data_IF_667880935930
#
_entry.id   IF_667880935930
#
_cell.length_a   1.000
_cell.length_b   1.000
_cell.length_c   1.000
_cell.angle_alpha   90.00
_cell.angle_beta   90.00
_cell.angle_gamma   90.00
#
_symmetry.space_group_name_H-M   'P 1'
#
loop_
_entity.id
_entity.type
_entity.pdbx_description
1 polymer ?
#
# COMPACT_ATOMS: atom_id res chain seq x y z
N UNK A 1 34.78 -11.42 -18.80
CA UNK A 1 33.58 -11.07 -19.77
C UNK A 1 33.00 -9.61 -19.08
N UNK A 2 32.88 -8.77 -20.19
CA UNK A 2 32.55 -7.36 -19.21
C UNK A 2 31.04 -6.53 -18.96
N UNK A 3 31.38 -6.76 -17.06
CA UNK A 3 30.40 -6.19 -16.92
C UNK A 3 29.93 -5.13 -17.50
N UNK A 4 29.25 -4.60 -18.66
CA UNK A 4 28.89 -3.20 -18.88
C UNK A 4 27.69 -2.90 -18.42
N UNK A 5 27.47 -2.54 -16.55
CA UNK A 5 26.32 -1.65 -16.10
C UNK A 5 26.61 -0.50 -16.44
N UNK A 6 26.08 0.27 -17.18
CA UNK A 6 25.80 2.12 -17.58
C UNK A 6 25.21 2.42 -16.21
N UNK A 7 26.28 2.91 -15.63
CA UNK A 7 25.96 3.86 -14.39
C UNK A 7 25.43 4.84 -14.80
N UNK A 8 23.88 5.14 -14.57
CA UNK A 8 23.01 6.37 -14.94
C UNK A 8 22.85 6.88 -13.10
N UNK A 9 23.09 7.30 -12.55
CA UNK A 9 22.92 8.56 -11.89
C UNK A 9 21.38 8.28 -10.85
N UNK A 10 22.08 8.65 -9.65
CA UNK A 10 21.33 8.07 -8.03
C UNK A 10 20.22 8.98 -7.82
N UNK A 11 18.85 8.67 -8.06
CA UNK A 11 17.37 8.92 -8.58
C UNK A 11 16.72 8.84 -7.25
N UNK A 12 16.45 10.07 -6.05
CA UNK A 12 15.46 9.28 -5.55
C UNK A 12 13.77 10.01 -5.30
N UNK A 13 12.92 8.95 -5.24
CA UNK A 13 11.47 9.11 -5.47
C UNK A 13 10.90 9.28 -4.30
N UNK A 14 9.84 9.50 -4.44
CA UNK A 14 8.84 9.81 -3.31
C UNK A 14 7.22 9.19 -3.82
N UNK A 15 6.86 8.78 -3.30
CA UNK A 15 5.14 8.24 -3.27
C UNK A 15 4.51 7.00 -2.48
N UNK A 16 3.33 6.73 -2.83
CA UNK A 16 3.03 5.47 -2.33
C UNK A 16 3.15 4.16 -3.13
N UNK A 17 4.01 3.48 -1.93
CA UNK A 17 4.22 1.84 -2.35
C UNK A 17 3.31 0.99 -2.89
N UNK A 18 3.50 0.51 -3.71
CA UNK A 18 2.22 -0.53 -4.68
C UNK A 18 2.99 -1.77 -5.04
N UNK A 19 2.40 -2.92 -5.26
CA UNK A 19 2.53 -4.12 -6.25
C UNK A 19 3.86 -4.45 -5.88
N UNK A 20 3.67 -4.79 -4.76
CA UNK A 20 4.78 -5.49 -4.43
C UNK A 20 5.10 -7.07 -4.37
N UNK A 21 6.09 -7.63 -4.90
CA UNK A 21 6.20 -9.01 -5.61
C UNK A 21 7.51 -9.30 -5.08
N UNK A 22 7.42 -10.45 -4.05
CA UNK A 22 8.86 -10.64 -3.24
C UNK A 22 9.09 -11.82 -4.33
N UNK A 23 8.25 -12.69 -4.51
CA UNK A 23 9.32 -13.42 -5.37
C UNK A 23 10.65 -13.15 -6.88
N UNK A 24 10.09 -11.92 -6.95
CA UNK A 24 11.04 -11.43 -8.22
C UNK A 24 11.74 -9.95 -7.74
N UNK A 25 11.55 -9.54 -6.21
CA UNK A 25 11.90 -8.80 -5.69
C UNK A 25 11.85 -7.05 -6.26
N UNK A 26 10.28 -6.75 -6.84
CA UNK A 26 9.99 -5.96 -7.85
C UNK A 26 8.91 -5.04 -6.86
N UNK A 27 8.45 -4.02 -7.48
CA UNK A 27 7.43 -3.22 -6.76
C UNK A 27 7.58 -2.49 -7.54
N UNK A 28 6.59 -1.11 -7.36
CA UNK A 28 5.57 -0.21 -8.08
C UNK A 28 5.54 0.71 -7.05
N UNK A 29 6.33 1.94 -7.58
CA UNK A 29 6.23 3.35 -6.51
C UNK A 29 5.32 4.34 -7.42
N UNK A 30 4.55 4.76 -6.56
CA UNK A 30 3.03 5.90 -7.48
C UNK A 30 3.33 7.48 -6.88
N UNK A 31 4.08 7.63 -7.78
CA UNK A 31 4.44 8.95 -7.65
C UNK A 31 3.04 10.22 -7.54
N UNK A 32 3.39 11.02 -6.30
CA UNK A 32 2.08 12.28 -6.47
C UNK A 32 2.23 13.10 -7.79
N UNK A 33 2.61 12.49 -9.08
CA UNK A 33 2.70 13.39 -10.44
C UNK A 33 1.74 12.06 -11.24
N UNK A 34 1.27 10.88 -10.04
CA UNK A 34 0.62 10.25 -10.86
C UNK A 34 0.77 9.41 -12.14
N UNK A 35 2.71 8.92 -11.53
CA UNK A 35 2.89 8.08 -13.20
C UNK A 35 3.93 7.03 -11.89
N UNK A 36 3.59 5.98 -12.07
CA UNK A 36 4.08 5.02 -11.57
C UNK A 36 5.59 3.97 -12.47
N UNK A 37 6.03 3.89 -11.11
CA UNK A 37 7.49 3.80 -11.42
C UNK A 37 7.99 2.48 -11.22
N UNK A 38 8.68 1.79 -11.94
CA UNK A 38 9.31 0.17 -12.12
C UNK A 38 10.45 0.13 -10.88
N UNK A 39 10.64 -0.58 -9.68
CA UNK A 39 11.53 -0.73 -9.12
C UNK A 39 11.82 -2.07 -9.27
N UNK A 40 13.02 -2.17 -8.55
CA UNK A 40 13.80 -4.00 -8.14
C UNK A 40 14.80 -3.66 -6.55
N UNK A 41 14.77 -4.17 -5.67
CA UNK A 41 15.02 -3.99 -4.27
C UNK A 41 15.77 -5.60 -4.58
N UNK A 42 17.34 -5.75 -3.84
CA UNK A 42 17.83 -6.57 -2.87
C UNK A 42 16.73 -7.00 -1.64
N UNK A 43 17.49 -8.25 -1.53
CA UNK A 43 17.00 -9.33 -0.34
C UNK A 43 16.87 -8.63 1.21
N UNK A 44 17.82 -7.87 0.75
CA UNK A 44 18.13 -7.01 2.25
C UNK A 44 17.29 -5.89 3.01
N UNK A 45 16.57 -5.33 1.77
CA UNK A 45 15.12 -4.34 1.73
C UNK A 45 14.13 -5.24 1.74
N UNK A 46 13.69 -6.46 2.01
CA UNK A 46 12.56 -7.14 1.78
C UNK A 46 11.62 -6.95 2.72
N UNK A 47 12.13 -6.86 4.22
CA UNK A 47 11.36 -6.53 5.13
C UNK A 47 10.77 -4.90 5.40
N UNK A 48 11.75 -4.31 4.48
CA UNK A 48 11.43 -2.96 4.81
C UNK A 48 9.95 -2.46 3.63
N UNK A 49 10.24 -3.14 2.32
CA UNK A 49 9.35 -2.70 1.25
C UNK A 49 8.13 -3.70 1.66
N UNK A 50 8.30 -4.65 2.53
CA UNK A 50 6.52 -5.34 2.80
C UNK A 50 6.22 -4.49 3.87
N UNK A 51 6.63 -4.41 4.74
CA UNK A 51 6.25 -2.98 6.01
C UNK A 51 6.21 -2.10 5.82
N UNK A 52 6.22 -1.26 4.39
CA UNK A 52 6.07 0.07 3.70
C UNK A 52 4.70 -0.37 2.89
N UNK A 53 4.69 -1.18 2.71
CA UNK A 53 3.55 -1.55 1.08
C UNK A 53 1.90 -0.66 1.95
N UNK A 54 1.94 -0.09 1.08
CA UNK A 54 0.46 0.51 0.98
C UNK A 54 0.54 1.86 2.03
N UNK A 55 2.35 2.31 2.23
CA UNK A 55 2.81 3.61 2.88
C UNK A 55 2.97 4.36 1.69
N UNK A 56 3.19 5.84 2.29
CA UNK A 56 4.04 6.82 1.69
C UNK A 56 5.43 6.63 1.88
N UNK A 57 6.60 6.63 0.91
CA UNK A 57 7.65 6.11 1.14
C UNK A 57 8.60 6.70 -0.09
N UNK A 58 9.94 7.34 1.00
CA UNK A 58 11.03 8.21 0.23
C UNK A 58 11.76 6.93 -0.34
N UNK A 59 12.31 6.30 -1.73
CA UNK A 59 12.73 5.63 -2.35
C UNK A 59 14.06 6.39 -2.77
N UNK A 60 15.47 5.91 -2.84
CA UNK A 60 16.83 6.49 -3.33
C UNK A 60 16.96 5.16 -4.03
N UNK A 61 17.89 5.52 -5.29
CA UNK A 61 18.51 4.23 -6.00
C UNK A 61 19.00 4.73 -7.24
N UNK A 62 19.70 3.83 -7.79
CA UNK A 62 20.22 3.94 -9.43
C UNK A 62 19.64 3.39 -10.44
N UNK A 63 18.91 4.60 -11.47
CA UNK A 63 18.25 3.86 -12.41
C UNK A 63 18.95 3.21 -13.44
N UNK A 64 18.31 2.13 -13.47
CA UNK A 64 18.45 1.23 -14.74
C UNK A 64 18.02 0.81 -15.54
N UNK A 65 18.76 0.52 -17.19
CA UNK A 65 17.63 0.68 -17.95
C UNK A 65 17.70 -1.10 -18.48
N UNK A 66 17.57 -1.66 -18.34
CA UNK A 66 17.24 -3.30 -19.02
C UNK A 66 17.00 -3.39 -20.37
N UNK A 67 18.60 -4.20 -20.66
CA UNK A 67 19.31 -4.13 -21.97
C UNK A 67 18.02 -5.32 -22.83
N UNK A 68 17.17 -4.24 -23.26
CA UNK A 68 15.84 -4.62 -24.45
C UNK A 68 16.68 -5.22 -25.61
N UNK A 69 17.10 -6.36 -25.86
CA UNK A 69 17.25 -7.09 -27.41
C UNK A 69 16.03 -7.20 -27.91
N UNK A 70 15.07 -6.23 -28.33
CA UNK A 70 13.78 -6.14 -29.03
C UNK A 70 14.27 -5.18 -29.67
N UNK A 71 14.28 -5.66 -30.68
CA UNK A 71 13.45 -4.84 -32.52
C UNK A 71 12.78 -4.42 -32.27
N UNK A 72 11.98 -2.92 -31.65
CA UNK A 72 10.90 -1.62 -32.47
C UNK A 72 10.92 -1.17 -31.33
N UNK A 73 10.90 0.10 -31.58
CA UNK A 73 10.65 1.53 -30.83
C UNK A 73 9.39 1.45 -29.61
N UNK A 74 9.70 0.55 -29.00
CA UNK A 74 9.06 0.92 -27.34
C UNK A 74 10.19 1.64 -26.87
N UNK A 75 9.57 2.44 -25.73
CA UNK A 75 10.25 3.43 -25.08
C UNK A 75 11.19 2.40 -24.29
N UNK A 76 12.47 2.74 -23.86
CA UNK A 76 12.98 1.96 -22.86
C UNK A 76 12.03 2.18 -21.58
N UNK A 77 12.18 1.04 -20.94
CA UNK A 77 11.76 0.97 -19.40
C UNK A 77 12.06 1.42 -18.67
N UNK A 78 12.40 2.43 -18.01
CA UNK A 78 13.05 2.92 -16.76
C UNK A 78 13.06 1.90 -15.91
N UNK A 79 14.11 1.38 -15.16
CA UNK A 79 13.19 0.88 -13.67
C UNK A 79 14.35 1.69 -12.73
N UNK A 80 14.40 1.76 -11.46
CA UNK A 80 15.14 2.13 -10.46
C UNK A 80 15.21 1.03 -9.08
N UNK A 81 16.80 1.04 -9.30
CA UNK A 81 17.07 -0.17 -8.60
C UNK A 81 17.79 0.66 -6.62
N UNK A 82 16.02 -0.12 -6.21
CA UNK A 82 16.17 0.72 -4.53
C UNK A 82 17.71 0.00 -3.87
N UNK A 83 18.35 1.22 -3.48
CA UNK A 83 19.59 1.14 -2.21
C UNK A 83 18.97 1.39 -0.97
N UNK A 84 17.69 2.11 -0.87
CA UNK A 84 17.52 2.86 0.79
C UNK A 84 15.97 3.10 0.43
N UNK A 85 15.14 2.37 1.18
CA UNK A 85 13.70 2.99 1.24
C UNK A 85 13.77 3.58 2.96
N UNK A 86 13.01 4.92 2.85
CA UNK A 86 12.45 5.45 4.21
C UNK A 86 10.62 5.34 4.59
N UNK A 87 9.98 4.72 5.00
CA UNK A 87 8.73 5.66 5.38
C UNK A 87 8.81 6.76 5.45
N UNK A 88 7.51 7.37 5.16
CA UNK A 88 7.25 8.86 5.65
C UNK A 88 6.09 8.47 6.09
N UNK A 89 6.05 8.62 7.82
CA UNK A 89 5.25 8.31 8.38
C UNK A 89 4.24 9.61 8.07
N UNK A 90 2.73 9.61 8.11
CA UNK A 90 2.46 10.47 8.81
C UNK A 90 1.86 11.24 9.46
N UNK A 91 2.48 12.49 9.99
CA UNK A 91 2.32 13.09 10.96
C UNK A 91 1.46 13.35 12.00
N UNK A 92 0.55 13.00 11.54
CA UNK A 92 -0.91 12.49 12.37
C UNK A 92 -1.69 11.30 12.67
N UNK A 93 -0.13 10.37 13.04
CA UNK A 93 -0.62 9.02 13.96
C UNK A 93 -0.45 8.58 15.09
N UNK A 94 -0.75 9.67 16.00
CA UNK A 94 -1.08 9.69 17.66
C UNK A 94 -1.14 10.69 18.42
N UNK A 95 -2.88 11.78 17.68
CA UNK A 95 -3.30 12.10 18.32
C UNK A 95 -4.26 10.92 18.63
N UNK A 96 -4.37 10.87 19.79
CA UNK A 96 -5.42 10.13 20.75
C UNK A 96 -6.76 10.52 20.21
N UNK A 97 -7.52 10.33 19.78
CA UNK A 97 -8.60 11.13 18.95
C UNK A 97 -9.63 11.32 20.38
N UNK A 98 -9.72 12.60 20.84
CA UNK A 98 -10.52 12.49 22.16
C UNK A 98 -11.86 12.96 21.30
N UNK A 99 -12.45 11.60 21.57
CA UNK A 99 -14.44 11.90 21.70
C UNK A 99 -14.48 13.16 22.14
N UNK A 100 -14.21 13.23 23.58
CA UNK A 100 -14.90 14.70 24.07
C UNK A 100 -13.93 15.94 23.32
N UNK A 101 -13.10 16.38 22.57
CA UNK A 101 -12.86 17.50 22.06
C UNK A 101 -13.91 17.48 20.44
N UNK A 102 -14.35 16.62 20.12
CA UNK A 102 -14.84 16.24 19.01
C UNK A 102 -16.29 16.79 18.83
N UNK A 103 -16.71 16.33 20.59
CA UNK A 103 -18.53 16.55 20.77
C UNK A 103 -19.11 15.24 20.09
N UNK A 104 -18.14 14.41 19.72
CA UNK A 104 -18.81 13.56 18.97
C UNK A 104 -19.05 12.25 19.98
N UNK A 105 -20.37 11.87 20.81
CA UNK A 105 -20.74 11.14 22.00
C UNK A 105 -20.68 9.69 20.78
N UNK A 106 -20.03 8.91 21.26
CA UNK A 106 -19.64 7.88 20.71
C UNK A 106 -21.30 7.21 20.98
N UNK A 107 -21.73 6.50 19.55
CA UNK A 107 -23.14 6.24 19.23
C UNK A 107 -23.34 4.85 20.25
N UNK A 108 -24.14 4.88 21.15
CA UNK A 108 -24.49 3.52 22.07
C UNK A 108 -25.38 2.95 21.04
N UNK A 109 -25.60 1.53 21.58
CA UNK A 109 -26.61 0.63 20.61
C UNK A 109 -27.77 0.57 20.49
N UNK A 110 -28.24 1.90 21.50
CA UNK A 110 -29.81 1.64 21.31
C UNK A 110 -29.30 3.31 20.21
N UNK A 111 -28.53 3.89 20.25
CA UNK A 111 -29.03 5.13 19.06
C UNK A 111 -28.67 4.71 17.73
N UNK A 112 -27.82 3.46 17.82
CA UNK A 112 -27.54 2.62 16.22
C UNK A 112 -29.11 2.09 15.94
N UNK A 113 -29.88 1.63 17.10
CA UNK A 113 -31.13 0.85 16.20
C UNK A 113 -31.93 2.48 15.91
N UNK A 114 -31.75 3.18 16.38
CA UNK A 114 -32.46 4.52 16.09
C UNK A 114 -32.18 4.76 14.93
N UNK A 115 -30.71 5.25 14.83
CA UNK A 115 -30.25 6.14 13.39
C UNK A 115 -30.62 5.56 12.24
N UNK A 116 -31.44 4.44 11.48
CA UNK A 116 -31.95 3.83 10.94
C UNK A 116 -30.50 3.35 10.26
N UNK A 117 -29.72 3.11 10.56
CA UNK A 117 -28.41 2.32 9.69
C UNK A 117 -28.44 0.50 10.50
N UNK A 118 -28.94 0.44 11.28
CA UNK A 118 -29.22 -1.22 11.48
C UNK A 118 -30.59 -1.54 10.51
N UNK A 119 -31.24 -0.45 10.53
CA UNK A 119 -32.48 -0.53 9.75
C UNK A 119 -32.22 -0.66 8.14
N UNK A 120 -31.17 -0.53 7.58
CA UNK A 120 -30.41 -1.20 6.50
C UNK A 120 -30.43 -3.01 6.24
N UNK A 121 -29.92 -3.36 7.48
CA UNK A 121 -29.51 -4.88 7.70
C UNK A 121 -30.88 -5.61 7.78
N UNK A 122 -31.67 -4.83 8.56
CA UNK A 122 -32.90 -5.64 8.61
C UNK A 122 -33.79 -5.60 7.18
N UNK A 123 -33.45 -4.91 6.35
CA UNK A 123 -34.54 -5.07 5.21
C UNK A 123 -33.20 -5.81 3.68
N UNK A 124 -32.35 -6.59 4.25
CA UNK A 124 -31.95 -7.60 3.20
C UNK A 124 -32.41 -8.79 3.75
N UNK A 125 -32.90 -9.20 2.34
CA UNK A 125 -33.39 -10.35 2.11
C UNK A 125 -32.30 -11.33 1.26
N UNK A 126 -30.76 -10.64 1.29
CA UNK A 126 -30.12 -11.38 0.70
C UNK A 126 -29.33 -12.25 1.58
N UNK A 127 -29.43 -11.76 3.19
CA UNK A 127 -28.93 -12.39 3.84
C UNK A 127 -30.00 -13.24 5.13
N UNK A 128 -29.40 -14.62 4.81
CA UNK A 128 -30.58 -15.44 5.75
C UNK A 128 -30.90 -15.60 6.93
N UNK A 129 -30.06 -15.68 8.31
CA UNK A 129 -30.10 -15.37 9.52
C UNK A 129 -28.79 -14.30 9.85
N UNK A 130 -28.88 -13.52 10.22
CA UNK A 130 -28.01 -12.35 10.78
C UNK A 130 -27.27 -13.27 12.34
N UNK A 131 -28.15 -13.49 12.99
CA UNK A 131 -27.27 -14.29 13.85
C UNK A 131 -26.66 -15.64 14.21
N UNK A 132 -26.76 -16.32 12.67
CA UNK A 132 -26.37 -17.65 12.09
C UNK A 132 -25.14 -16.82 11.62
N UNK A 133 -25.08 -16.49 10.94
CA UNK A 133 -23.68 -15.61 10.29
C UNK A 133 -22.82 -14.57 11.11
N UNK A 134 -23.15 -14.16 12.00
CA UNK A 134 -22.31 -13.34 13.27
C UNK A 134 -21.92 -14.78 14.24
N UNK A 135 -22.72 -15.16 14.18
CA UNK A 135 -22.05 -16.62 15.13
C UNK A 135 -20.55 -17.27 14.45
N UNK A 136 -21.25 -17.67 12.82
CA UNK A 136 -20.39 -17.95 12.19
C UNK A 136 -19.11 -17.14 11.64
N UNK A 137 -19.20 -15.95 11.74
CA UNK A 137 -17.67 -15.27 12.12
C UNK A 137 -16.67 -14.85 13.38
N UNK A 138 -17.50 -15.69 14.40
CA UNK A 138 -17.11 -15.58 15.48
C UNK A 138 -15.84 -16.84 15.96
N UNK A 139 -17.09 -18.18 15.11
CA UNK A 139 -16.57 -19.33 15.01
C UNK A 139 -15.58 -19.31 14.08
N UNK A 140 -15.06 -18.18 13.34
CA UNK A 140 -13.85 -18.61 11.95
C UNK A 140 -12.77 -17.79 12.50
N UNK A 141 -12.78 -17.13 13.63
CA UNK A 141 -11.56 -16.18 14.37
C UNK A 141 -11.22 -16.89 15.44
N UNK A 142 -10.63 -18.27 15.04
CA UNK A 142 -9.70 -18.38 16.42
C UNK A 142 -8.80 -19.93 15.74
#
# INVERSE_FOLDING_TARGET
MADTMIRTSTRTIKGALRAVDLERNTCQIFTAKGKFVNCVFDESLEWQIKDALDCEVEATGEVITPYSNGSNGSRKAEWLRIEKVEMIGDEDGDEEFDFEAAGLKPFTGKDLLESGLIGMWKDRTDMDDSNDFARRLRELEL
#
